data_IF_012129600524
#
_entry.id   IF_012129600524
#
_cell.length_a   1.000
_cell.length_b   1.000
_cell.length_c   1.000
_cell.angle_alpha   90.00
_cell.angle_beta   90.00
_cell.angle_gamma   90.00
#
_symmetry.space_group_name_H-M   'P 1'
#
loop_
_entity.id
_entity.type
_entity.pdbx_description
1 polymer ?
#
# COMPACT_ATOMS: atom_id res chain seq x y z
N UNK A 1 13.12 -33.51 17.41
CA UNK A 1 11.29 -33.10 16.63
C UNK A 1 11.45 -31.97 15.63
N UNK A 2 11.86 -32.36 14.46
CA UNK A 2 11.74 -31.16 13.38
C UNK A 2 10.35 -30.76 13.07
N UNK A 3 10.35 -29.58 14.05
CA UNK A 3 9.62 -28.52 13.61
C UNK A 3 9.91 -27.22 12.55
N UNK A 4 9.91 -27.55 10.94
CA UNK A 4 9.70 -26.93 10.22
C UNK A 4 8.69 -25.82 10.46
N UNK A 5 9.03 -24.95 10.54
CA UNK A 5 8.02 -23.68 10.61
C UNK A 5 7.40 -23.78 9.24
N UNK A 6 6.03 -23.88 9.03
CA UNK A 6 5.36 -23.87 7.71
C UNK A 6 5.03 -22.21 7.94
N UNK A 7 5.48 -21.03 7.54
CA UNK A 7 4.88 -19.74 7.08
C UNK A 7 3.75 -20.49 6.46
N UNK A 8 2.43 -19.39 6.65
CA UNK A 8 1.25 -19.88 6.04
C UNK A 8 1.26 -19.39 4.60
N UNK A 9 1.08 -20.22 3.81
CA UNK A 9 0.87 -20.27 2.04
C UNK A 9 -0.80 -19.32 2.10
N UNK A 10 -0.46 -18.19 2.12
CA UNK A 10 -1.68 -17.65 1.38
C UNK A 10 -1.94 -18.01 -0.10
N UNK A 11 -2.33 -18.97 -0.20
CA UNK A 11 -2.93 -19.14 -1.11
C UNK A 11 -3.76 -18.20 -1.67
N UNK A 12 -3.60 -17.35 -3.15
CA UNK A 12 -4.37 -16.28 -3.63
C UNK A 12 -5.81 -17.39 -4.32
N UNK A 13 -6.42 -17.40 -3.38
CA UNK A 13 -7.57 -17.97 -4.17
C UNK A 13 -8.04 -17.26 -5.36
N UNK A 14 -8.43 -17.45 -6.44
CA UNK A 14 -9.40 -16.46 -7.17
C UNK A 14 -10.23 -15.58 -6.57
N UNK A 15 -9.78 -14.20 -6.60
CA UNK A 15 -10.60 -13.25 -5.50
C UNK A 15 -11.89 -13.28 -6.95
N UNK A 16 -13.18 -13.50 -6.73
CA UNK A 16 -14.46 -12.87 -7.26
C UNK A 16 -14.24 -11.38 -8.09
N UNK A 17 -14.88 -11.78 -9.35
CA UNK A 17 -14.73 -10.57 -10.46
C UNK A 17 -15.37 -9.78 -9.84
N UNK A 18 -14.65 -8.65 -8.61
CA UNK A 18 -15.43 -7.19 -8.34
C UNK A 18 -15.33 -6.18 -10.05
N UNK A 19 -16.55 -6.08 -10.22
CA UNK A 19 -16.89 -5.24 -11.79
C UNK A 19 -15.96 -4.29 -11.56
N UNK A 20 -15.01 -4.17 -11.78
CA UNK A 20 -14.46 -3.15 -11.89
C UNK A 20 -15.37 -2.00 -13.41
N UNK A 21 -15.53 -0.78 -12.72
CA UNK A 21 -16.01 0.49 -13.49
C UNK A 21 -14.87 1.11 -14.35
N UNK A 22 -14.24 -0.14 -15.51
CA UNK A 22 -13.32 0.28 -16.04
C UNK A 22 -13.62 1.84 -16.93
N UNK A 23 -12.91 2.89 -16.59
CA UNK A 23 -13.12 4.09 -17.07
C UNK A 23 -12.11 3.93 -18.16
N UNK A 24 -12.30 3.55 -19.19
CA UNK A 24 -11.89 3.53 -20.72
C UNK A 24 -11.54 4.25 -21.30
N UNK A 25 -10.67 5.62 -20.86
CA UNK A 25 -9.91 6.60 -21.55
C UNK A 25 -9.58 6.33 -22.95
N UNK A 26 -11.02 6.48 -24.29
CA UNK A 26 -10.92 6.21 -25.60
C UNK A 26 -9.43 7.24 -25.82
N UNK A 27 -8.63 6.67 -26.31
CA UNK A 27 -7.82 7.24 -26.79
C UNK A 27 -8.36 7.24 -28.39
N UNK A 28 -8.98 7.30 -28.87
CA UNK A 28 -9.31 7.76 -30.46
C UNK A 28 -8.60 8.47 -31.26
N UNK A 29 -7.54 7.26 -31.50
CA UNK A 29 -6.76 7.82 -32.83
C UNK A 29 -7.26 8.65 -33.70
N UNK A 30 -7.06 9.77 -34.21
CA UNK A 30 -7.92 10.98 -35.46
C UNK A 30 -6.94 10.65 -36.88
N UNK A 31 -7.74 10.29 -37.68
CA UNK A 31 -7.40 10.20 -39.11
C UNK A 31 -6.73 11.51 -39.40
N UNK A 32 -5.23 10.81 -39.84
CA UNK A 32 -4.40 12.33 -40.39
C UNK A 32 -4.94 12.71 -41.15
N UNK A 33 -5.53 13.88 -41.76
CA UNK A 33 -5.81 14.59 -43.00
C UNK A 33 -5.21 14.62 -44.53
N UNK A 34 -4.77 13.24 -44.75
CA UNK A 34 -3.78 13.27 -45.87
C UNK A 34 -3.55 12.25 -46.59
N UNK A 35 -4.88 11.53 -47.35
CA UNK A 35 -4.23 10.83 -48.13
C UNK A 35 -4.33 11.81 -49.51
N UNK A 36 -3.33 11.68 -50.19
CA UNK A 36 -3.08 12.60 -51.32
C UNK A 36 -3.27 11.38 -52.58
N UNK A 37 -3.60 11.39 -52.95
CA UNK A 37 -3.93 11.06 -54.71
C UNK A 37 -3.16 9.77 -55.08
N UNK A 38 -3.64 8.96 -55.44
CA UNK A 38 -3.37 8.18 -57.11
C UNK A 38 -4.04 7.19 -57.17
N UNK A 39 -5.53 7.39 -57.65
CA UNK A 39 -6.20 6.14 -58.45
C UNK A 39 -7.68 6.78 -58.81
N UNK A 40 -8.33 7.89 -59.97
CA UNK A 40 -9.49 8.61 -59.99
C UNK A 40 -10.08 7.83 -60.83
N UNK A 41 -11.31 6.84 -60.17
CA UNK A 41 -12.37 6.59 -61.22
C UNK A 41 -13.10 5.60 -60.63
N UNK A 42 -12.74 5.18 -59.19
CA UNK A 42 -13.70 3.66 -57.97
C UNK A 42 -13.07 4.32 -56.68
N UNK A 43 -12.01 5.09 -56.42
CA UNK A 43 -11.72 5.65 -55.08
C UNK A 43 -12.14 6.41 -54.12
N UNK A 44 -12.94 7.28 -54.94
CA UNK A 44 -13.79 8.55 -54.81
C UNK A 44 -14.61 8.18 -53.79
N UNK A 45 -15.32 7.12 -54.10
CA UNK A 45 -16.84 6.77 -53.78
C UNK A 45 -16.22 5.54 -52.41
N UNK A 46 -15.46 4.91 -52.51
CA UNK A 46 -14.98 4.10 -51.20
C UNK A 46 -14.45 5.24 -49.68
N UNK A 47 -13.61 6.08 -50.34
CA UNK A 47 -13.23 6.93 -49.50
C UNK A 47 -13.83 7.62 -48.64
N UNK A 48 -15.40 7.83 -48.83
CA UNK A 48 -16.20 8.88 -48.93
C UNK A 48 -16.92 7.77 -47.95
N UNK A 49 -17.27 6.36 -48.50
CA UNK A 49 -18.13 5.67 -47.84
C UNK A 49 -17.47 5.04 -46.57
N UNK A 50 -15.88 4.85 -46.61
CA UNK A 50 -15.04 4.56 -45.03
C UNK A 50 -15.32 5.81 -44.18
N UNK A 51 -15.42 6.82 -44.75
CA UNK A 51 -15.52 8.28 -43.67
C UNK A 51 -17.04 7.91 -43.05
N UNK A 52 -18.24 8.03 -43.48
CA UNK A 52 -19.59 8.06 -43.22
C UNK A 52 -19.12 6.66 -42.33
N UNK A 53 -19.13 5.45 -42.61
CA UNK A 53 -19.13 3.90 -41.69
C UNK A 53 -17.99 4.51 -40.27
N UNK A 54 -17.22 5.38 -40.69
CA UNK A 54 -16.23 5.69 -39.47
C UNK A 54 -16.96 6.28 -38.49
N UNK A 55 -17.84 7.41 -39.27
CA UNK A 55 -18.81 8.20 -38.47
C UNK A 55 -19.64 7.59 -37.44
N UNK A 56 -20.68 6.80 -38.61
CA UNK A 56 -21.40 5.76 -38.06
C UNK A 56 -21.01 5.19 -36.51
N UNK A 57 -19.65 4.50 -36.65
CA UNK A 57 -19.40 3.50 -35.64
C UNK A 57 -19.28 4.42 -34.31
N UNK A 58 -18.30 6.11 -34.79
CA UNK A 58 -17.98 6.75 -33.64
C UNK A 58 -19.41 7.04 -32.74
N UNK A 59 -20.58 7.23 -33.39
CA UNK A 59 -21.67 7.58 -32.98
C UNK A 59 -22.23 6.42 -32.29
N UNK A 60 -22.39 5.27 -32.79
CA UNK A 60 -22.81 4.02 -32.20
C UNK A 60 -22.09 3.91 -30.67
N UNK A 61 -20.72 3.96 -31.09
CA UNK A 61 -20.07 3.68 -29.61
C UNK A 61 -19.94 4.70 -28.35
N UNK A 62 -20.22 6.37 -29.11
CA UNK A 62 -20.42 7.28 -27.61
C UNK A 62 -22.04 6.92 -27.29
N UNK A 63 -23.17 6.10 -28.46
CA UNK A 63 -24.25 5.80 -27.52
C UNK A 63 -24.30 4.55 -26.46
N UNK A 64 -23.28 3.66 -26.56
CA UNK A 64 -22.86 2.40 -26.09
C UNK A 64 -23.11 1.61 -26.36
N UNK A 65 -23.64 1.24 -27.84
CA UNK A 65 -24.11 0.44 -29.40
C UNK A 65 -22.68 -0.43 -29.78
N UNK A 66 -22.34 -1.04 -28.51
CA UNK A 66 -20.70 -1.40 -29.35
C UNK A 66 -20.99 -2.51 -30.36
N UNK A 67 -22.27 -3.55 -30.51
CA UNK A 67 -22.27 -4.23 -31.49
C UNK A 67 -22.53 -3.61 -33.20
N UNK A 68 -23.06 -2.37 -33.11
CA UNK A 68 -22.89 -1.96 -34.18
C UNK A 68 -22.06 -1.30 -34.14
N UNK A 69 -20.83 -0.69 -33.37
CA UNK A 69 -20.23 0.21 -33.55
C UNK A 69 -18.86 -1.50 -34.73
N UNK A 70 -18.75 -2.30 -33.93
CA UNK A 70 -18.25 -3.67 -33.99
C UNK A 70 -17.97 -3.57 -35.79
N UNK A 71 -19.24 -3.82 -36.13
CA UNK A 71 -19.63 -3.87 -37.19
C UNK A 71 -19.75 -2.61 -38.24
N UNK A 72 -19.81 -1.57 -38.06
CA UNK A 72 -19.12 -0.35 -39.32
C UNK A 72 -17.75 -0.91 -38.82
N UNK A 73 -16.97 -0.73 -38.00
CA UNK A 73 -15.34 -1.21 -38.47
C UNK A 73 -15.04 -2.15 -39.08
N UNK A 74 -16.06 -3.36 -38.79
CA UNK A 74 -15.61 -4.39 -40.08
C UNK A 74 -16.56 -4.41 -41.52
N UNK A 75 -17.05 -3.66 -41.48
CA UNK A 75 -17.70 -3.19 -42.98
C UNK A 75 -16.34 -2.43 -43.54
N UNK A 76 -15.97 -1.34 -42.61
CA UNK A 76 -14.67 -0.58 -43.09
C UNK A 76 -13.13 -1.46 -43.74
N UNK A 77 -12.77 -2.52 -42.67
CA UNK A 77 -12.09 -3.58 -43.28
C UNK A 77 -12.29 -4.52 -44.09
N UNK A 78 -13.70 -4.49 -44.57
CA UNK A 78 -13.66 -4.97 -46.05
C UNK A 78 -13.71 -3.79 -47.03
N UNK A 79 -13.57 -2.80 -47.37
CA UNK A 79 -13.43 -2.05 -48.20
C UNK A 79 -11.95 -1.41 -48.66
N UNK A 80 -11.20 -1.37 -46.31
CA UNK A 80 -10.04 -0.81 -47.11
C UNK A 80 -9.32 -1.61 -45.78
N UNK A 81 -8.66 -2.85 -46.31
CA UNK A 81 -8.62 -3.94 -45.37
C UNK A 81 -6.78 -4.10 -45.43
N UNK A 82 -6.39 -2.61 -45.33
CA UNK A 82 -4.66 -2.42 -45.02
C UNK A 82 -4.89 -0.89 -44.03
N UNK A 83 -5.99 -0.20 -43.71
CA UNK A 83 -6.05 0.52 -42.58
C UNK A 83 -6.18 0.00 -41.35
N UNK A 84 -5.13 0.29 -41.10
CA UNK A 84 -4.68 0.17 -39.80
C UNK A 84 -5.45 0.49 -38.20
N UNK A 85 -5.93 1.59 -38.73
CA UNK A 85 -6.49 2.36 -37.29
C UNK A 85 -7.46 2.11 -37.01
N UNK A 86 -8.22 1.64 -38.29
CA UNK A 86 -9.31 0.77 -38.12
C UNK A 86 -9.60 -0.93 -37.35
N UNK A 87 -8.62 -1.15 -37.52
CA UNK A 87 -8.26 -3.11 -36.31
C UNK A 87 -7.99 -2.14 -35.18
N UNK A 88 -7.20 -1.03 -34.51
CA UNK A 88 -7.07 -0.36 -33.63
C UNK A 88 -8.14 -0.24 -32.61
N UNK A 89 -9.37 0.74 -33.54
CA UNK A 89 -10.51 0.67 -32.96
C UNK A 89 -11.51 -0.54 -32.96
N UNK A 90 -11.59 -0.91 -33.89
CA UNK A 90 -12.18 -2.87 -33.73
C UNK A 90 -11.90 -3.37 -32.50
N UNK A 91 -10.35 -3.35 -32.38
CA UNK A 91 -9.96 -3.89 -31.02
C UNK A 91 -10.20 -3.24 -29.60
N UNK A 92 -10.36 -2.40 -30.08
CA UNK A 92 -10.91 -1.26 -28.61
C UNK A 92 -12.39 -1.36 -28.26
N UNK A 93 -13.22 -1.55 -29.20
CA UNK A 93 -14.11 -2.16 -29.18
C UNK A 93 -14.63 -3.58 -28.51
N UNK A 94 -14.15 -4.33 -29.04
CA UNK A 94 -13.78 -6.28 -28.76
C UNK A 94 -13.72 -5.59 -26.96
N UNK A 95 -12.37 -5.37 -26.62
CA UNK A 95 -11.96 -5.28 -25.42
C UNK A 95 -13.29 -4.96 -24.30
N UNK A 96 -14.05 -3.91 -24.91
CA UNK A 96 -14.90 -3.41 -24.47
C UNK A 96 -16.12 -4.55 -23.94
N UNK A 97 -16.54 -5.06 -24.89
CA UNK A 97 -17.00 -6.26 -25.31
C UNK A 97 -17.00 -7.54 -24.49
N UNK A 98 -15.67 -7.54 -23.60
CA UNK A 98 -14.61 -8.58 -23.27
C UNK A 98 -14.42 -9.74 -24.12
N UNK A 99 -14.30 -9.61 -25.34
CA UNK A 99 -14.41 -10.55 -26.09
C UNK A 99 -12.64 -10.36 -26.67
N UNK A 100 -11.64 -10.72 -25.49
CA UNK A 100 -10.49 -10.56 -25.98
C UNK A 100 -9.92 -11.30 -26.69
N UNK A 101 -10.20 -12.43 -27.09
CA UNK A 101 -9.72 -13.20 -28.13
C UNK A 101 -9.85 -12.76 -29.68
N UNK A 102 -10.58 -12.16 -29.84
CA UNK A 102 -11.35 -11.01 -30.57
C UNK A 102 -10.39 -10.03 -31.21
N UNK A 103 -10.44 -8.86 -30.09
CA UNK A 103 -9.25 -8.37 -29.65
C UNK A 103 -8.21 -8.36 -29.99
N UNK A 104 -7.20 -9.79 -30.01
CA UNK A 104 -5.90 -10.05 -29.90
C UNK A 104 -5.51 -9.65 -31.47
N UNK A 105 -6.90 -11.04 -32.11
CA UNK A 105 -6.65 -11.08 -33.50
C UNK A 105 -6.83 -9.78 -34.03
N UNK A 106 -7.59 -8.98 -33.97
CA UNK A 106 -7.87 -7.68 -34.88
C UNK A 106 -6.31 -6.88 -34.66
N UNK A 107 -5.87 -6.58 -33.49
CA UNK A 107 -4.54 -5.97 -32.87
C UNK A 107 -3.53 -6.42 -33.66
N UNK A 108 -3.42 -7.76 -33.57
CA UNK A 108 -2.47 -8.28 -33.82
C UNK A 108 -1.85 -8.16 -35.58
N UNK A 109 -3.48 -8.09 -36.17
CA UNK A 109 -3.33 -8.05 -38.00
C UNK A 109 -3.36 -6.14 -38.15
N UNK A 110 -3.19 -5.25 -37.05
CA UNK A 110 -3.62 -3.70 -37.30
C UNK A 110 -1.64 -3.68 -37.13
N UNK A 111 -1.30 -3.91 -36.00
CA UNK A 111 0.32 -3.99 -36.65
C UNK A 111 1.04 -4.99 -36.73
N UNK A 112 0.64 -6.06 -37.60
CA UNK A 112 0.92 -6.29 -38.88
C UNK A 112 1.45 -5.24 -39.90
N UNK A 113 -0.04 -4.51 -39.99
CA UNK A 113 0.35 -3.47 -41.08
C UNK A 113 1.00 -2.53 -40.98
N UNK A 114 1.17 -1.86 -39.66
CA UNK A 114 1.95 -0.73 -39.05
C UNK A 114 2.20 -1.18 -37.78
N UNK A 115 3.79 -1.47 -37.55
CA UNK A 115 4.21 -2.16 -36.29
C UNK A 115 4.71 -0.68 -35.47
N UNK A 116 4.01 0.87 -35.92
CA UNK A 116 4.33 1.90 -35.08
C UNK A 116 2.68 2.57 -34.75
N UNK A 117 2.15 1.62 -33.69
CA UNK A 117 1.09 2.01 -33.23
C UNK A 117 1.05 1.71 -31.73
N UNK A 118 1.43 2.67 -30.65
CA UNK A 118 1.51 1.93 -29.61
C UNK A 118 0.13 1.99 -28.67
N UNK A 119 -0.99 2.56 -29.51
CA UNK A 119 -1.90 2.12 -28.83
C UNK A 119 -2.48 0.87 -29.09
N UNK A 120 -2.22 0.66 -30.30
CA UNK A 120 -2.68 -0.90 -30.28
C UNK A 120 -1.61 -1.88 -30.22
N UNK A 121 -0.65 -1.63 -29.28
CA UNK A 121 0.18 -2.48 -28.51
C UNK A 121 -0.29 -2.61 -27.40
N UNK A 122 -0.50 -1.20 -26.76
CA UNK A 122 -1.31 -1.54 -25.33
C UNK A 122 -2.27 -2.19 -25.35
N UNK A 123 -3.60 -2.47 -25.95
CA UNK A 123 -4.66 -2.98 -26.26
C UNK A 123 -4.32 -4.27 -26.22
N UNK A 124 -3.12 -4.44 -27.23
CA UNK A 124 -3.07 -6.13 -27.63
C UNK A 124 -2.47 -6.54 -26.18
N UNK A 125 -1.74 -5.93 -25.19
CA UNK A 125 -1.32 -6.28 -23.93
C UNK A 125 -2.56 -7.04 -22.78
N UNK A 126 -3.17 -5.69 -23.32
CA UNK A 126 -4.31 -5.86 -22.15
C UNK A 126 -5.05 -7.04 -22.58
N UNK A 127 -5.20 -7.47 -23.94
CA UNK A 127 -6.27 -8.41 -24.55
C UNK A 127 -5.67 -9.75 -23.98
N UNK A 128 -4.16 -9.83 -24.21
CA UNK A 128 -3.36 -11.15 -23.87
C UNK A 128 -2.93 -10.96 -22.01
N UNK A 129 -3.54 -10.14 -21.43
CA UNK A 129 -3.40 -10.23 -19.71
C UNK A 129 -4.62 -10.83 -19.30
N UNK A 130 -6.05 -10.37 -19.95
CA UNK A 130 -7.25 -10.70 -19.37
C UNK A 130 -7.76 -12.38 -20.16
N UNK A 131 -6.46 -12.77 -21.16
CA UNK A 131 -6.70 -14.32 -21.72
C UNK A 131 -5.51 -14.73 -20.58
N UNK A 132 -4.60 -14.45 -19.90
CA UNK A 132 -4.28 -14.85 -18.54
C UNK A 132 -2.17 -15.32 -19.71
N UNK A 133 -2.42 -14.40 -20.62
CA UNK A 133 -0.91 -14.79 -21.75
C UNK A 133 -0.18 -13.78 -21.01
N UNK A 134 0.15 -14.22 -19.85
CA UNK A 134 1.17 -12.84 -19.00
C UNK A 134 2.57 -12.54 -19.87
N UNK A 135 3.12 -14.21 -20.54
CA UNK A 135 4.54 -13.63 -20.94
C UNK A 135 4.26 -13.18 -22.85
N UNK A 136 3.07 -13.00 -23.24
CA UNK A 136 3.27 -12.16 -24.51
C UNK A 136 2.81 -11.05 -24.63
N UNK A 137 1.74 -10.64 -23.45
CA UNK A 137 1.23 -9.22 -22.74
C UNK A 137 2.49 -8.31 -22.91
N UNK A 138 3.31 -8.54 -21.86
CA UNK A 138 4.67 -7.93 -21.22
C UNK A 138 5.25 -7.52 -22.79
N UNK A 139 5.66 -7.59 -23.52
CA UNK A 139 6.36 -7.05 -24.17
C UNK A 139 5.50 -6.04 -25.68
N UNK A 140 4.50 -6.49 -24.99
CA UNK A 140 3.29 -5.53 -25.96
C UNK A 140 3.02 -3.93 -24.94
N UNK A 141 2.86 -4.23 -23.55
CA UNK A 141 2.94 -3.35 -22.91
C UNK A 141 3.77 -2.47 -22.64
N UNK A 142 5.49 -2.92 -22.61
CA UNK A 142 6.36 -2.30 -22.44
C UNK A 142 6.50 -1.70 -24.11
N UNK A 143 6.28 -2.38 -25.27
CA UNK A 143 6.40 -1.39 -26.28
C UNK A 143 5.80 0.06 -26.73
N UNK A 144 4.33 -0.49 -25.82
CA UNK A 144 3.55 0.82 -25.49
C UNK A 144 4.08 1.91 -25.02
N UNK A 145 4.17 1.62 -23.06
CA UNK A 145 5.16 2.76 -22.61
C UNK A 145 6.58 3.51 -23.37
N UNK A 146 7.45 2.38 -23.76
CA UNK A 146 8.53 3.23 -24.17
C UNK A 146 7.76 4.68 -25.19
N UNK A 147 6.94 4.12 -26.37
CA UNK A 147 6.62 5.00 -26.77
C UNK A 147 5.45 6.26 -26.07
N UNK A 148 4.65 5.82 -25.06
CA UNK A 148 3.94 6.96 -24.16
C UNK A 148 4.51 6.36 -23.22
N UNK A 149 5.21 6.61 -22.19
CA UNK A 149 5.35 6.53 -20.54
C UNK A 149 4.60 7.25 -19.54
N UNK A 150 3.56 7.98 -20.27
CA UNK A 150 2.68 8.36 -19.14
C UNK A 150 0.95 7.76 -19.35
N UNK A 151 1.40 6.91 -20.09
CA UNK A 151 -0.10 5.93 -19.87
C UNK A 151 -0.54 5.08 -19.15
N UNK A 152 -0.80 5.41 -17.90
CA UNK A 152 -0.77 5.06 -16.66
C UNK A 152 -1.73 3.75 -16.65
N UNK A 153 -2.65 3.50 -17.20
CA UNK A 153 -3.07 2.59 -17.41
C UNK A 153 -2.50 0.73 -17.96
N UNK A 154 -1.69 0.98 -19.80
CA UNK A 154 -0.95 0.59 -19.41
C UNK A 154 0.01 -0.05 -18.39
N UNK A 155 0.95 1.48 -17.53
CA UNK A 155 1.40 0.49 -16.62
C UNK A 155 1.31 -0.01 -16.02
N UNK A 156 0.09 0.25 -15.07
CA UNK A 156 -1.06 -0.53 -14.37
C UNK A 156 -1.28 -2.14 -14.72
N UNK A 157 -1.39 -2.33 -16.07
CA UNK A 157 -1.72 -3.98 -16.28
C UNK A 157 0.07 -4.49 -16.71
N UNK A 158 0.94 -3.29 -17.06
CA UNK A 158 2.19 -4.18 -16.91
C UNK A 158 2.69 -4.76 -15.22
N UNK A 159 2.36 -3.79 -14.58
CA UNK A 159 2.52 -3.52 -12.88
C UNK A 159 1.82 -5.57 -12.72
N UNK A 160 0.87 -5.36 -12.90
CA UNK A 160 -0.22 -6.75 -12.52
C UNK A 160 0.61 -7.83 -13.31
N UNK A 161 1.00 -7.74 -14.79
CA UNK A 161 1.43 -8.96 -15.57
C UNK A 161 2.78 -9.51 -14.78
N UNK A 162 3.73 -8.60 -14.62
CA UNK A 162 5.23 -8.67 -13.81
C UNK A 162 4.72 -9.23 -12.50
N UNK A 163 3.39 -9.28 -11.53
CA UNK A 163 3.10 -10.09 -10.53
C UNK A 163 2.51 -11.49 -10.71
N UNK A 164 2.11 -11.82 -11.93
CA UNK A 164 1.71 -12.72 -11.99
C UNK A 164 2.60 -13.65 -12.91
N UNK A 165 4.03 -13.23 -13.69
CA UNK A 165 5.45 -13.81 -13.95
C UNK A 165 6.55 -13.48 -12.63
N UNK A 166 5.98 -13.57 -11.81
CA UNK A 166 6.61 -13.26 -10.10
C UNK A 166 7.84 -12.23 -10.62
N UNK A 167 7.83 -11.59 -11.36
CA UNK A 167 8.72 -10.47 -11.43
C UNK A 167 8.55 -8.71 -10.64
N UNK A 168 8.32 -9.38 -8.95
CA UNK A 168 7.89 -8.21 -8.50
C UNK A 168 8.63 -7.26 -7.92
N UNK A 169 10.34 -6.97 -8.17
CA UNK A 169 10.93 -6.03 -8.24
C UNK A 169 10.72 -5.18 -9.20
N UNK A 170 10.53 -5.38 -10.44
CA UNK A 170 10.28 -4.87 -11.82
C UNK A 170 8.69 -4.78 -11.52
N UNK A 171 7.52 -4.89 -10.86
CA UNK A 171 6.38 -4.69 -10.67
C UNK A 171 6.53 -3.09 -9.67
N UNK A 172 7.47 -3.68 -8.80
CA UNK A 172 7.56 -2.32 -7.42
C UNK A 172 8.38 -0.91 -8.08
N UNK A 173 8.72 -1.00 -8.64
CA UNK A 173 9.70 0.11 -10.01
C UNK A 173 8.26 1.07 -10.57
N UNK A 174 7.45 -0.18 -11.60
CA UNK A 174 6.74 0.73 -12.04
C UNK A 174 5.62 1.34 -11.43
N UNK A 175 4.59 0.36 -10.37
CA UNK A 175 3.79 1.00 -9.05
C UNK A 175 4.27 1.94 -8.60
N UNK A 176 5.79 2.00 -8.28
CA UNK A 176 6.40 3.09 -7.54
C UNK A 176 6.47 4.78 -8.37
N UNK A 177 6.63 4.57 -9.34
CA UNK A 177 6.54 5.45 -10.73
C UNK A 177 5.45 6.18 -10.64
N UNK A 178 4.38 4.77 -11.16
CA UNK A 178 3.18 5.49 -10.96
C UNK A 178 2.25 6.48 -9.44
N UNK A 179 2.87 5.84 -8.44
CA UNK A 179 2.06 6.47 -7.06
C UNK A 179 2.68 7.70 -7.02
N UNK A 180 3.77 8.05 -7.68
CA UNK A 180 4.60 9.56 -7.48
C UNK A 180 3.63 10.74 -8.61
N UNK A 181 2.77 9.93 -9.31
CA UNK A 181 2.40 10.66 -10.52
C UNK A 181 0.89 10.63 -10.47
N UNK A 182 0.02 9.62 -9.78
CA UNK A 182 -0.97 9.41 -9.12
C UNK A 182 -0.88 9.39 -7.69
N UNK A 183 -0.66 10.04 -6.69
CA UNK A 183 -0.73 9.50 -5.57
C UNK A 183 -2.44 9.38 -4.34
N UNK A 184 -3.03 10.13 -5.35
CA UNK A 184 -4.09 9.63 -4.54
C UNK A 184 -4.81 8.06 -5.18
N UNK A 185 -4.27 7.73 -6.18
CA UNK A 185 -4.57 6.11 -6.81
C UNK A 185 -4.55 4.84 -6.12
N UNK A 186 -5.58 4.76 -5.70
CA UNK A 186 -5.71 3.44 -4.35
C UNK A 186 -5.48 2.24 -4.88
N UNK A 187 -5.46 1.96 -6.13
CA UNK A 187 -5.50 0.97 -6.97
C UNK A 187 -3.76 0.54 -7.13
N UNK A 188 -2.69 1.71 -7.58
CA UNK A 188 -1.39 2.04 -7.26
C UNK A 188 -1.23 1.66 -5.59
N UNK A 189 -1.54 2.09 -4.52
CA UNK A 189 -1.11 2.08 -3.55
C UNK A 189 -1.44 0.60 -2.90
N UNK A 190 -2.16 0.08 -3.70
CA UNK A 190 -3.00 -1.36 -2.94
C UNK A 190 -2.20 -2.85 -3.48
N UNK A 191 -1.69 -2.38 -4.82
CA UNK A 191 -0.67 -3.03 -5.66
C UNK A 191 0.23 -3.44 -5.08
N UNK A 192 1.22 -1.68 -4.94
CA UNK A 192 2.66 -1.95 -4.20
C UNK A 192 2.47 -2.00 -3.02
N UNK A 193 1.39 -2.33 -2.14
CA UNK A 193 1.41 -2.83 -0.86
C UNK A 193 1.92 -4.46 -0.96
N UNK A 194 1.01 -5.04 -2.00
CA UNK A 194 0.80 -6.54 -2.46
C UNK A 194 2.59 -6.89 -2.79
N UNK A 195 2.40 -6.39 -3.48
CA UNK A 195 4.24 -6.57 -4.12
C UNK A 195 5.23 -6.33 -2.77
N UNK A 196 5.11 -5.09 -2.11
CA UNK A 196 5.58 -5.60 -0.68
C UNK A 196 6.20 -6.39 -0.04
N UNK A 197 4.45 -6.91 0.06
CA UNK A 197 4.25 -7.72 1.39
C UNK A 197 4.93 -9.50 0.16
N UNK A 198 4.89 -9.60 -0.78
CA UNK A 198 5.46 -10.53 -1.60
C UNK A 198 7.28 -10.78 -1.73
N UNK A 199 7.56 -9.62 -1.53
CA UNK A 199 9.13 -9.53 -1.40
C UNK A 199 9.31 -9.68 -0.11
N UNK A 200 9.17 -9.40 0.77
CA UNK A 200 9.47 -9.43 2.18
C UNK A 200 8.92 -10.49 2.42
N UNK A 201 8.18 -11.51 2.05
CA UNK A 201 8.06 -13.10 2.34
C UNK A 201 8.85 -13.75 1.67
N UNK A 202 9.49 -13.41 0.54
CA UNK A 202 10.55 -14.18 -0.08
C UNK A 202 11.67 -13.65 0.22
N UNK A 203 11.99 -12.78 0.92
CA UNK A 203 13.49 -12.38 1.57
C UNK A 203 13.28 -13.11 3.01
N UNK A 204 12.23 -12.97 3.94
CA UNK A 204 12.30 -14.02 5.22
C UNK A 204 12.04 -15.28 4.89
N UNK A 205 11.61 -16.12 3.44
CA UNK A 205 11.99 -17.40 3.69
C UNK A 205 13.31 -17.46 2.73
N UNK A 206 14.07 -16.87 2.34
CA UNK A 206 15.93 -17.02 2.18
C UNK A 206 16.49 -16.83 3.18
N UNK A 207 15.89 -15.99 4.38
CA UNK A 207 16.78 -16.12 5.62
C UNK A 207 16.69 -16.73 6.13
N UNK A 208 15.45 -17.75 6.30
CA UNK A 208 15.14 -18.82 6.91
C UNK A 208 15.97 -20.37 6.06
N UNK A 209 15.89 -20.30 4.55
CA UNK A 209 16.61 -21.20 3.94
C UNK A 209 18.28 -21.12 4.23
N UNK A 210 18.83 -19.86 4.35
CA UNK A 210 20.47 -19.95 4.95
C UNK A 210 20.71 -20.20 6.25
N UNK A 211 19.78 -19.93 6.94
CA UNK A 211 20.01 -20.23 8.00
C UNK A 211 19.00 -20.13 9.63
N UNK A 212 18.10 -21.19 9.68
CA UNK A 212 16.97 -21.38 10.44
C UNK A 212 17.18 -21.48 11.64
N UNK A 213 18.34 -21.34 12.36
CA UNK A 213 18.87 -21.07 13.90
C UNK A 213 19.41 -19.98 14.24
N UNK A 214 20.02 -18.79 13.46
CA UNK A 214 20.36 -17.58 12.97
C UNK A 214 19.54 -16.90 14.40
N UNK A 215 19.95 -15.59 14.88
CA UNK A 215 19.61 -14.80 16.02
C UNK A 215 18.50 -13.96 14.69
N UNK A 216 18.95 -13.63 13.73
CA UNK A 216 17.99 -13.15 12.85
C UNK A 216 16.72 -13.75 12.26
N UNK A 217 16.83 -14.72 12.30
CA UNK A 217 15.75 -15.60 11.67
C UNK A 217 15.02 -15.61 12.91
N UNK A 218 15.16 -15.95 14.23
CA UNK A 218 14.30 -15.63 15.94
C UNK A 218 13.86 -14.39 15.77
N UNK A 219 14.41 -13.78 15.60
CA UNK A 219 14.15 -11.80 15.66
C UNK A 219 13.07 -11.50 14.80
N UNK A 220 13.53 -11.84 13.40
CA UNK A 220 11.96 -11.66 12.55
C UNK A 220 11.03 -12.74 12.58
N UNK A 221 11.26 -13.65 13.24
CA UNK A 221 10.07 -14.44 13.63
C UNK A 221 9.42 -14.03 14.76
N UNK A 222 9.98 -13.47 15.72
CA UNK A 222 9.18 -13.00 17.01
C UNK A 222 8.45 -11.68 16.05
N UNK A 223 8.95 -10.55 15.50
CA UNK A 223 8.43 -9.52 15.00
C UNK A 223 7.30 -10.12 14.07
N UNK A 224 7.29 -10.96 13.35
CA UNK A 224 6.30 -11.75 12.64
C UNK A 224 5.02 -11.97 13.92
N UNK A 225 4.67 -12.86 14.47
CA UNK A 225 4.62 -13.40 15.35
C UNK A 225 3.75 -11.89 16.24
N UNK A 226 4.57 -10.95 16.58
CA UNK A 226 4.41 -9.62 17.50
C UNK A 226 2.84 -8.71 16.48
N UNK A 227 3.26 -9.05 15.12
CA UNK A 227 2.42 -8.02 14.50
C UNK A 227 0.82 -9.09 14.01
N UNK A 228 0.82 -10.04 14.48
CA UNK A 228 0.05 -10.89 14.30
C UNK A 228 -0.43 -10.91 15.85
N UNK A 229 -0.05 -10.07 16.60
CA UNK A 229 -0.23 -9.87 18.16
C UNK A 229 -0.25 -11.61 18.97
N UNK A 230 0.37 -12.38 18.51
CA UNK A 230 0.81 -13.49 19.53
C UNK A 230 2.29 -13.22 20.30
N UNK A 231 2.23 -12.92 21.13
CA UNK A 231 2.92 -11.84 21.92
C UNK A 231 3.94 -12.77 22.54
N UNK A 232 3.51 -13.99 23.16
CA UNK A 232 3.72 -15.50 23.63
C UNK A 232 4.70 -16.33 22.64
N UNK A 233 4.82 -16.45 21.22
CA UNK A 233 5.13 -16.71 20.66
C UNK A 233 6.14 -15.97 20.24
N UNK A 234 6.34 -14.34 20.05
CA UNK A 234 6.92 -13.49 19.81
C UNK A 234 8.04 -13.27 21.47
N UNK A 235 7.81 -14.04 22.05
CA UNK A 235 8.50 -13.31 23.48
C UNK A 235 9.68 -14.76 23.54
N UNK A 236 9.26 -16.02 23.10
CA UNK A 236 10.16 -17.10 22.72
C UNK A 236 10.91 -17.22 21.90
N UNK A 237 10.36 -16.28 20.92
CA UNK A 237 11.87 -16.54 19.35
C UNK A 237 12.80 -15.20 20.02
N UNK A 238 12.27 -14.31 20.94
CA UNK A 238 12.97 -13.20 20.86
C UNK A 238 13.97 -14.06 21.96
N UNK A 239 13.61 -14.37 23.07
CA UNK A 239 14.84 -15.37 23.69
C UNK A 239 15.49 -16.29 23.06
N UNK A 240 15.39 -16.69 22.29
CA UNK A 240 16.22 -17.30 21.14
C UNK A 240 17.42 -16.62 20.73
N UNK A 241 16.85 -15.70 20.35
CA UNK A 241 17.43 -14.78 19.63
C UNK A 241 18.63 -14.06 20.42
N UNK A 242 18.12 -13.34 21.49
CA UNK A 242 19.09 -13.27 22.93
C UNK A 242 19.73 -14.47 23.17
N UNK A 243 19.65 -15.42 23.61
CA UNK A 243 20.78 -16.29 23.64
C UNK A 243 22.00 -17.00 22.49
N UNK A 244 21.50 -16.25 21.06
CA UNK A 244 22.57 -16.68 20.26
C UNK A 244 23.26 -15.27 20.19
N UNK A 245 22.93 -14.06 20.36
CA UNK A 245 23.58 -12.80 19.86
C UNK A 245 23.26 -11.91 21.36
N UNK A 246 23.59 -12.17 22.97
CA UNK A 246 23.19 -11.23 23.74
C UNK A 246 23.63 -9.74 23.41
N UNK A 247 25.00 -9.69 22.56
CA UNK A 247 25.80 -8.39 23.14
C UNK A 247 25.22 -7.57 21.25
N UNK A 248 24.66 -8.38 20.74
CA UNK A 248 23.98 -7.43 19.57
C UNK A 248 22.81 -6.39 19.94
N UNK A 249 23.06 -5.34 18.94
CA UNK A 249 22.05 -4.02 19.29
C UNK A 249 20.91 -4.52 19.06
N UNK A 250 19.63 -4.23 19.76
CA UNK A 250 18.63 -4.74 19.21
C UNK A 250 17.72 -6.17 19.88
N UNK A 251 18.75 -6.82 19.85
CA UNK A 251 18.20 -8.09 20.81
C UNK A 251 17.55 -7.96 21.85
N UNK A 252 18.17 -7.04 22.92
CA UNK A 252 17.53 -6.99 24.37
C UNK A 252 16.08 -6.21 23.90
N UNK A 253 16.33 -4.80 22.93
CA UNK A 253 15.07 -4.12 22.87
C UNK A 253 13.75 -5.04 22.36
N UNK A 254 13.87 -5.74 21.49
CA UNK A 254 12.76 -6.99 21.05
C UNK A 254 12.11 -7.24 22.22
N UNK A 255 12.86 -8.25 23.15
CA UNK A 255 12.70 -8.92 24.46
C UNK A 255 12.14 -8.25 25.34
N UNK A 256 12.75 -7.14 25.11
CA UNK A 256 12.37 -5.94 26.34
C UNK A 256 10.84 -5.39 26.29
N UNK A 257 10.69 -5.30 24.53
CA UNK A 257 9.26 -4.71 24.38
C UNK A 257 8.10 -5.51 24.21
N UNK A 258 8.61 -6.84 23.79
CA UNK A 258 7.67 -8.19 24.25
C UNK A 258 7.12 -8.27 25.52
N UNK A 259 8.00 -8.64 26.57
CA UNK A 259 7.55 -8.22 28.22
C UNK A 259 7.11 -7.10 28.12
N UNK A 260 7.31 -5.83 28.02
CA UNK A 260 6.28 -4.70 28.29
C UNK A 260 5.15 -4.86 27.78
N UNK A 261 4.69 -5.46 26.69
CA UNK A 261 3.70 -5.64 25.82
C UNK A 261 2.29 -6.27 26.95
N UNK A 262 3.54 -7.16 27.07
CA UNK A 262 2.50 -8.13 28.21
C UNK A 262 2.41 -7.51 29.70
N UNK A 263 2.72 -6.03 29.96
CA UNK A 263 3.08 -5.79 31.11
C UNK A 263 3.83 -6.05 32.56
N UNK A 264 4.94 -7.05 31.89
CA UNK A 264 5.71 -7.72 32.81
C UNK A 264 6.91 -6.81 33.17
N UNK A 265 7.00 -6.22 33.80
CA UNK A 265 7.67 -4.61 34.24
C UNK A 265 9.08 -5.15 34.60
N UNK A 266 9.31 -6.03 35.48
CA UNK A 266 10.78 -6.44 36.00
C UNK A 266 11.29 -6.92 34.65
N UNK A 267 10.91 -8.40 34.05
CA UNK A 267 11.80 -8.57 32.96
C UNK A 267 12.41 -7.80 31.92
N UNK A 268 10.59 -6.51 31.35
CA UNK A 268 11.58 -5.75 30.08
C UNK A 268 12.29 -4.79 30.84
N UNK A 269 12.15 -4.48 31.98
CA UNK A 269 13.19 -3.54 33.13
C UNK A 269 14.48 -3.94 32.85
N UNK A 270 14.73 -5.64 32.95
CA UNK A 270 16.10 -5.79 32.97
C UNK A 270 16.68 -6.36 31.44
N UNK A 271 15.84 -6.59 30.51
CA UNK A 271 16.18 -6.78 29.24
C UNK A 271 16.51 -4.89 28.69
N UNK A 272 15.62 -4.18 29.31
CA UNK A 272 16.52 -2.21 28.45
C UNK A 272 17.13 -1.91 29.12
N UNK A 273 17.86 -2.36 30.34
CA UNK A 273 19.18 -2.11 30.84
C UNK A 273 19.94 -2.91 29.94
N UNK A 274 20.07 -4.23 29.89
CA UNK A 274 20.73 -5.34 29.01
C UNK A 274 21.35 -4.28 27.50
N UNK A 275 19.86 -3.64 26.46
CA UNK A 275 20.38 -2.89 25.47
C UNK A 275 20.91 -2.05 25.88
N UNK A 276 20.37 -0.92 26.49
CA UNK A 276 21.28 0.25 26.90
C UNK A 276 22.95 -0.41 27.23
N UNK A 277 23.43 -1.61 27.98
CA UNK A 277 24.94 -1.69 27.86
C UNK A 277 25.42 -1.99 26.55
N UNK A 278 24.47 -2.80 25.36
CA UNK A 278 25.01 -2.50 24.02
C UNK A 278 25.11 -1.51 23.79
N UNK A 279 23.80 -0.64 23.73
CA UNK A 279 23.73 0.48 22.63
C UNK A 279 22.94 1.57 23.95
N UNK A 280 24.49 2.04 24.28
CA UNK A 280 23.71 3.36 24.79
C UNK A 280 22.45 4.66 24.34
N UNK A 281 23.06 4.41 22.86
CA UNK A 281 22.18 5.63 21.84
C UNK A 281 20.93 5.09 22.06
N UNK A 282 20.31 4.34 22.42
CA UNK A 282 19.00 3.53 21.68
C UNK A 282 18.05 3.89 22.51
N UNK A 283 17.45 5.28 22.22
CA UNK A 283 16.25 6.59 22.82
C UNK A 283 15.22 5.71 23.13
N UNK A 284 14.60 4.36 22.20
CA UNK A 284 13.79 4.00 22.68
C UNK A 284 13.43 2.82 24.24
N UNK A 285 14.74 2.11 24.28
CA UNK A 285 14.85 1.82 25.46
C UNK A 285 14.87 2.27 26.91
N UNK A 286 15.79 3.87 26.23
CA UNK A 286 15.79 4.57 27.88
C UNK A 286 14.44 5.54 27.84
N UNK A 287 13.45 5.37 26.71
CA UNK A 287 11.87 6.16 26.91
C UNK A 287 11.10 4.65 27.96
N UNK A 288 11.39 3.66 27.37
CA UNK A 288 10.60 2.29 27.82
C UNK A 288 10.89 2.25 29.30
N UNK A 289 12.14 2.51 29.75
CA UNK A 289 12.72 2.57 31.22
C UNK A 289 12.29 3.60 32.48
N UNK A 290 11.91 4.56 31.49
CA UNK A 290 10.94 5.67 32.55
C UNK A 290 9.47 5.66 32.48
N UNK A 291 8.76 4.88 31.79
CA UNK A 291 7.42 4.62 31.35
C UNK A 291 7.45 3.76 32.37
N UNK A 292 7.88 2.36 32.55
CA UNK A 292 8.20 1.56 33.92
C UNK A 292 8.14 1.95 34.85
N UNK A 293 9.20 2.64 35.28
CA UNK A 293 9.00 3.70 36.37
C UNK A 293 8.00 4.45 36.82
N UNK A 294 7.04 5.11 35.76
CA UNK A 294 5.96 5.41 36.08
C UNK A 294 4.77 4.57 36.25
N UNK A 295 4.68 3.51 35.79
CA UNK A 295 3.72 2.49 36.23
C UNK A 295 3.93 1.51 37.32
N UNK A 296 4.82 1.32 37.49
CA UNK A 296 5.77 1.03 39.31
C UNK A 296 5.50 1.80 39.88
N UNK A 297 5.06 3.13 39.82
CA UNK A 297 5.39 3.94 41.00
C UNK A 297 6.51 3.77 41.88
N UNK A 298 7.20 3.81 41.18
CA UNK A 298 8.71 4.10 42.04
C UNK A 298 9.65 5.03 42.31
N UNK A 299 8.69 6.31 41.85
CA UNK A 299 9.22 7.52 42.11
C UNK A 299 9.26 8.00 40.39
N UNK A 300 8.68 9.35 40.47
CA UNK A 300 8.30 10.32 39.66
C UNK A 300 9.87 11.15 39.16
N UNK A 301 10.53 10.66 39.86
CA UNK A 301 12.09 11.73 39.94
C UNK A 301 13.01 10.84 39.16
N UNK A 302 12.84 9.41 39.80
CA UNK A 302 13.59 8.28 38.63
C UNK A 302 13.52 8.01 37.41
N UNK A 303 11.73 8.41 36.81
CA UNK A 303 11.41 8.44 36.09
C UNK A 303 11.82 9.47 34.91
N UNK A 304 11.94 11.09 35.51
CA UNK A 304 12.11 12.22 34.91
C UNK A 304 13.75 11.65 34.19
N UNK A 305 14.68 11.08 35.35
CA UNK A 305 15.89 11.06 34.60
C UNK A 305 15.85 9.93 33.29
N UNK A 306 15.30 9.35 33.35
CA UNK A 306 15.79 8.31 32.05
C UNK A 306 14.35 8.72 30.89
N UNK A 307 13.44 9.60 31.21
CA UNK A 307 13.27 10.07 29.81
C UNK A 307 13.79 11.86 30.01
N UNK A 308 14.55 12.33 30.51
CA UNK A 308 15.37 12.95 29.89
C UNK A 308 17.09 12.76 29.48
N UNK A 309 17.06 11.93 29.41
CA UNK A 309 18.41 10.86 28.79
C UNK A 309 17.70 10.39 27.02
N UNK A 310 16.25 9.86 27.61
CA UNK A 310 15.53 9.71 26.14
C UNK A 310 16.19 10.79 25.43
N UNK A 311 14.96 11.98 25.76
CA UNK A 311 14.98 13.16 24.82
C UNK A 311 15.58 13.84 24.26
N UNK A 312 17.27 13.75 25.42
CA UNK A 312 18.60 13.97 25.07
C UNK A 312 19.15 13.81 23.75
N UNK A 313 18.38 12.53 23.54
CA UNK A 313 18.99 11.33 22.03
C UNK A 313 17.91 11.73 21.31
N UNK A 314 16.98 11.92 21.59
CA UNK A 314 15.79 11.58 20.19
C UNK A 314 14.84 13.17 20.97
N UNK A 315 14.91 14.21 20.73
CA UNK A 315 14.18 15.27 21.10
C UNK A 315 12.88 15.40 21.03
N UNK A 316 12.53 15.03 19.49
CA UNK A 316 11.48 14.86 19.17
C UNK A 316 10.12 13.85 19.36
N UNK A 317 10.59 12.44 20.02
CA UNK A 317 9.80 11.53 20.50
C UNK A 317 8.61 12.20 21.21
N UNK A 318 7.25 11.88 20.59
CA UNK A 318 6.51 12.70 21.73
C UNK A 318 6.07 11.79 22.69
N UNK A 319 6.10 10.33 22.70
CA UNK A 319 6.01 9.43 24.09
C UNK A 319 6.67 9.86 25.01
N UNK A 320 8.02 10.48 24.83
CA UNK A 320 8.83 10.59 25.82
C UNK A 320 8.54 11.70 26.14
N UNK A 321 7.82 12.99 25.45
CA UNK A 321 7.39 14.00 25.43
C UNK A 321 6.36 14.24 26.61
N UNK A 322 5.12 12.78 26.51
CA UNK A 322 4.35 12.61 27.28
C UNK A 322 4.12 12.16 28.42
N UNK A 323 5.28 11.46 28.81
CA UNK A 323 5.74 10.40 29.84
C UNK A 323 6.16 11.73 30.57
N UNK A 324 7.20 12.31 30.00
CA UNK A 324 7.95 13.49 30.97
C UNK A 324 7.26 14.34 31.22
N UNK A 325 6.15 14.90 30.69
CA UNK A 325 4.77 15.35 31.45
C UNK A 325 4.28 14.41 32.37
N UNK A 326 4.05 13.18 32.08
CA UNK A 326 3.38 12.40 33.42
C UNK A 326 4.14 12.81 34.54
N UNK A 327 5.47 12.75 34.34
CA UNK A 327 6.42 12.52 35.96
C UNK A 327 6.74 13.81 36.15
N UNK A 328 6.50 14.98 35.45
CA UNK A 328 6.66 15.97 35.84
C UNK A 328 5.40 17.10 36.60
N UNK A 329 4.08 16.51 36.32
CA UNK A 329 2.51 16.37 36.98
C UNK A 329 2.84 15.74 38.17
N UNK A 330 3.54 14.89 38.45
CA UNK A 330 3.48 13.71 39.74
C UNK A 330 4.57 14.44 40.56
N UNK A 331 5.36 15.57 39.83
CA UNK A 331 6.21 16.58 40.57
C UNK A 331 5.41 17.85 41.17
N UNK A 332 4.71 18.29 40.60
CA UNK A 332 3.98 19.23 40.79
C UNK A 332 5.13 20.30 39.93
N UNK A 333 5.83 20.00 38.92
CA UNK A 333 6.03 20.85 38.35
C UNK A 333 5.33 21.41 37.06
N UNK A 334 4.37 22.28 36.81
CA UNK A 334 3.64 22.50 35.86
C UNK A 334 3.60 23.09 34.55
N UNK A 335 4.14 23.38 34.79
CA UNK A 335 4.63 24.84 33.53
C UNK A 335 5.95 23.75 32.69
N UNK A 336 6.39 23.18 33.24
CA UNK A 336 7.29 22.18 32.84
C UNK A 336 6.27 21.17 31.94
N UNK A 337 5.32 20.53 33.00
CA UNK A 337 4.63 19.21 32.16
C UNK A 337 3.70 19.83 31.18
N UNK A 338 3.47 21.08 31.34
CA UNK A 338 2.69 22.11 29.69
C UNK A 338 3.52 21.94 28.67
N UNK A 339 4.55 22.14 28.03
CA UNK A 339 5.30 22.61 27.67
C UNK A 339 5.67 21.23 27.13
N UNK A 340 6.30 20.10 27.54
CA UNK A 340 6.35 18.72 27.04
C UNK A 340 5.02 18.00 26.55
N UNK A 341 3.92 18.25 27.05
CA UNK A 341 2.69 17.66 26.89
C UNK A 341 2.01 18.88 25.42
N UNK A 342 2.40 19.94 25.43
CA UNK A 342 2.35 20.58 24.33
C UNK A 342 2.93 20.14 22.98
N UNK A 343 4.49 19.27 23.45
CA UNK A 343 5.26 18.86 21.89
C UNK A 343 4.25 17.85 21.40
N UNK A 344 4.02 16.57 22.73
CA UNK A 344 3.05 15.87 22.27
C UNK A 344 1.96 15.99 21.89
N UNK A 345 1.09 16.68 22.30
CA UNK A 345 -0.17 16.94 21.27
C UNK A 345 0.34 17.51 19.96
N UNK A 346 1.18 18.60 19.49
CA UNK A 346 1.32 18.90 18.89
C UNK A 346 2.23 17.55 17.54
N UNK A 347 2.63 16.87 17.77
CA UNK A 347 3.66 15.74 17.34
C UNK A 347 2.05 14.86 16.60
N UNK A 348 1.12 14.60 17.42
CA UNK A 348 -0.03 13.60 16.94
C UNK A 348 -1.14 14.48 17.84
N UNK A 349 -2.23 15.23 16.57
CA UNK A 349 -3.15 15.93 17.33
C UNK A 349 -4.14 15.37 17.36
N UNK A 350 -4.07 14.11 16.84
CA UNK A 350 -5.23 12.88 16.97
C UNK A 350 -5.38 12.19 18.20
N UNK A 351 -4.18 12.03 18.84
CA UNK A 351 -3.69 11.00 20.45
C UNK A 351 -4.83 12.08 21.64
N UNK A 352 -5.56 11.72 22.38
CA UNK A 352 -6.63 12.21 22.55
C UNK A 352 -5.61 12.51 24.55
N UNK A 353 -4.94 11.78 24.93
CA UNK A 353 -4.71 11.42 26.17
C UNK A 353 -3.36 12.63 26.49
N UNK A 354 -2.53 13.28 25.45
CA UNK A 354 -2.03 14.65 25.88
C UNK A 354 -2.65 15.86 25.95
N UNK A 355 -4.26 15.72 25.77
CA UNK A 355 -4.67 16.80 26.08
C UNK A 355 -5.05 16.84 27.17
N UNK A 356 -5.49 15.25 27.78
CA UNK A 356 -6.39 15.26 28.76
C UNK A 356 -5.21 15.69 30.20
N UNK A 357 -3.77 15.51 29.72
CA UNK A 357 -2.55 15.49 31.08
C UNK A 357 -2.64 16.82 30.98
N UNK A 358 -2.57 17.62 29.64
CA UNK A 358 -2.77 18.94 29.49
C UNK A 358 -3.86 19.85 30.43
N UNK A 359 -4.61 19.37 30.23
CA UNK A 359 -5.78 20.19 31.23
C UNK A 359 -5.75 19.90 32.55
N UNK A 360 -4.81 18.96 32.70
CA UNK A 360 -4.57 18.96 34.76
C UNK A 360 -3.78 20.26 34.88
N UNK A 361 -2.37 19.84 33.41
CA UNK A 361 -1.47 20.52 34.29
C UNK A 361 -2.20 22.37 34.31
N UNK A 362 -2.86 23.07 33.49
CA UNK A 362 -3.35 24.17 32.91
C UNK A 362 -4.39 23.96 34.55
N UNK A 363 -5.10 23.44 34.27
CA UNK A 363 -5.62 23.34 36.01
C UNK A 363 -5.29 23.77 37.41
N UNK A 364 -3.56 22.82 37.41
CA UNK A 364 -3.40 22.91 38.71
C UNK A 364 -2.26 24.28 38.47
N UNK A 365 -2.07 25.21 37.22
CA UNK A 365 -1.52 26.56 37.24
C UNK A 365 -2.75 27.59 37.26
N UNK A 366 -3.60 27.16 37.61
CA UNK A 366 -5.14 28.40 37.83
C UNK A 366 -5.57 29.16 36.13
N UNK A 367 -4.82 28.32 35.16
CA UNK A 367 -5.65 28.24 33.88
C UNK A 367 -6.07 27.79 33.32
N UNK A 368 -7.83 28.26 33.93
CA UNK A 368 -9.25 27.57 33.33
C UNK A 368 -9.47 27.51 32.62
N UNK A 369 -9.49 28.19 31.64
CA UNK A 369 -10.44 28.71 30.04
C UNK A 369 -9.28 27.49 29.18
N UNK A 370 -7.90 27.53 29.42
CA UNK A 370 -6.99 26.51 28.94
C UNK A 370 -7.41 25.20 29.43
N UNK A 371 -7.20 25.01 30.51
CA UNK A 371 -7.72 23.68 31.39
C UNK A 371 -9.11 23.35 30.38
N UNK A 372 -9.96 23.87 29.95
CA UNK A 372 -10.88 23.38 29.67
C UNK A 372 -11.30 23.33 27.69
N UNK A 373 -10.71 24.36 27.13
CA UNK A 373 -10.31 24.26 26.04
C UNK A 373 -9.68 22.67 25.63
N UNK A 374 -8.40 22.31 26.13
CA UNK A 374 -8.07 20.78 26.15
C UNK A 374 -8.49 19.83 26.79
N UNK A 375 -9.88 19.76 27.58
CA UNK A 375 -10.73 18.81 28.17
C UNK A 375 -11.56 18.84 26.91
N UNK A 376 -11.84 19.60 26.22
CA UNK A 376 -13.43 20.01 25.06
C UNK A 376 -12.22 18.75 24.03
N UNK A 377 -11.22 19.31 23.89
CA UNK A 377 -10.08 18.36 22.83
C UNK A 377 -10.31 16.88 22.76
N UNK A 378 -9.74 16.64 24.09
CA UNK A 378 -10.02 15.14 24.73
C UNK A 378 -11.23 14.99 24.62
N UNK A 379 -12.33 15.37 25.14
CA UNK A 379 -13.01 14.96 24.75
C UNK A 379 -14.25 14.35 23.34
N UNK A 380 -13.61 15.40 22.51
CA UNK A 380 -14.34 15.42 21.07
C UNK A 380 -13.08 14.20 20.42
N UNK A 381 -11.80 14.18 20.55
CA UNK A 381 -10.65 13.08 19.94
C UNK A 381 -11.71 11.56 20.33
N UNK A 382 -11.68 11.38 22.07
CA UNK A 382 -12.14 9.88 22.41
C UNK A 382 -13.48 9.76 21.61
N UNK A 383 -14.23 10.39 21.53
CA UNK A 383 -15.85 10.31 20.72
C UNK A 383 -15.26 9.67 19.49
N UNK A 384 -14.68 10.70 19.05
CA UNK A 384 -14.14 10.12 17.49
C UNK A 384 -13.59 8.97 17.27
N UNK A 385 -13.31 8.50 18.41
CA UNK A 385 -12.10 7.07 18.49
C UNK A 385 -12.87 6.12 18.86
N UNK A 386 -13.88 6.53 19.60
CA UNK A 386 -14.89 5.02 20.52
C UNK A 386 -15.94 5.27 18.74
N UNK A 387 -16.22 6.27 18.03
CA UNK A 387 -16.82 6.28 16.91
C UNK A 387 -16.52 5.11 15.66
N UNK A 388 -15.39 5.81 15.82
CA UNK A 388 -14.22 4.47 14.58
C UNK A 388 -14.18 3.58 14.95
N UNK A 389 -13.90 3.06 16.39
CA UNK A 389 -14.04 1.37 17.06
C UNK A 389 -15.42 0.76 16.55
N UNK A 390 -16.47 1.11 17.33
CA UNK A 390 -17.71 0.96 16.60
C UNK A 390 -17.97 0.70 15.32
N UNK A 391 -17.65 1.60 14.12
CA UNK A 391 -18.05 1.71 12.91
C UNK A 391 -17.11 0.11 12.35
N UNK A 392 -16.05 0.10 12.74
CA UNK A 392 -15.05 -0.80 12.39
C UNK A 392 -15.18 -2.51 12.79
N UNK A 393 -15.83 -1.95 14.21
CA UNK A 393 -16.34 -3.42 14.57
C UNK A 393 -18.28 -3.64 14.11
N UNK A 394 -18.91 -2.59 13.97
CA UNK A 394 -20.20 -3.29 12.89
C UNK A 394 -19.42 -3.86 11.03
N UNK A 395 -18.34 -3.26 10.55
CA UNK A 395 -18.20 -3.79 9.15
C UNK A 395 -17.53 -5.01 9.69
N UNK A 396 -16.84 -5.65 10.62
CA UNK A 396 -16.16 -6.74 10.72
C UNK A 396 -17.88 -7.76 10.80
N UNK A 397 -18.62 -7.69 11.37
CA UNK A 397 -19.97 -7.76 11.92
C UNK A 397 -20.79 -8.63 10.10
N UNK A 398 -20.73 -7.42 9.08
CA UNK A 398 -21.40 -7.00 8.37
C UNK A 398 -20.53 -8.03 7.35
N UNK A 399 -19.36 -8.00 6.75
CA UNK A 399 -18.28 -9.11 6.34
C UNK A 399 -18.41 -10.69 6.35
N UNK A 400 -18.88 -10.97 7.89
CA UNK A 400 -18.63 -12.05 8.65
C UNK A 400 -20.27 -12.84 7.94
N UNK A 401 -21.33 -11.86 8.11
CA UNK A 401 -22.55 -11.99 7.60
C UNK A 401 -22.82 -12.60 5.93
N UNK A 402 -21.86 -11.96 5.52
CA UNK A 402 -21.76 -12.63 3.83
C UNK A 402 -21.29 -13.65 3.36
N UNK A 403 -21.15 -14.79 4.08
CA UNK A 403 -20.35 -16.17 3.83
C UNK A 403 -21.08 -16.60 2.83
N UNK A 404 -21.42 -17.04 1.60
CA UNK A 404 -22.59 -17.93 1.21
C UNK A 404 -22.58 -19.39 1.95
N UNK A 405 -23.54 -19.87 2.67
CA UNK A 405 -23.64 -21.05 3.04
C UNK A 405 -23.38 -22.32 1.84
N UNK A 406 -22.73 -22.85 1.97
CA UNK A 406 -22.44 -23.98 0.80
C UNK A 406 -23.01 -24.58 -0.16
#
# INVERSE_FOLDING_TARGET
MKSSMKFPRFHFGAMARCGFQMGFLVLLVSFPASLHAQNRGQAGGDDERVQELYAEAKSAQAAGNLAEAAGRYEAILKIAPRLAAAYNNLGSIYLQQHEFKKAAQVLQRGLEINRDMPSASALLGIALYEMAEYAAAKPRLETALRANPSDGNAEIYLANDLIHLNEYEKAAEHLRTLAHREPKNQEVWYLLGKVYLQLSQTSLAKLNEIDPNSYLTHQVSGEVMESMNNLDGALLEYKKAVELAPDRHGTHYHLGNAYWLLLMWEPAKKEFLAELANDPQNCQAQWKLGDILLEQQAGPQSALEQLDRALALCPESPEAHEDRGRALLKLERYEEAAKDLQKAAAADPAEPRPHFLLSQAYRALGRAQEAQAEMRTFSKLEEASQAAKANRAKQILENKGTTPTP
#
